data_IF_944417564298
#
_entry.id   IF_944417564298
#
_cell.length_a   1.000
_cell.length_b   1.000
_cell.length_c   1.000
_cell.angle_alpha   90.00
_cell.angle_beta   90.00
_cell.angle_gamma   90.00
#
_symmetry.space_group_name_H-M   'P 1'
#
loop_
_entity.id
_entity.type
_entity.pdbx_description
1 polymer ?
#
# COMPACT_ATOMS: atom_id res chain seq x y z
N UNK A 1 16.74 11.15 -0.78
CA UNK A 1 15.45 11.45 -1.83
C UNK A 1 14.30 10.69 -1.52
N UNK A 2 13.38 11.38 -1.33
CA UNK A 2 12.29 10.66 -0.55
C UNK A 2 11.25 9.81 -2.05
N UNK A 3 10.78 8.94 -2.16
CA UNK A 3 10.08 8.57 -3.28
C UNK A 3 8.75 8.63 -2.61
N UNK A 4 7.72 8.03 -3.83
CA UNK A 4 6.59 8.03 -3.57
C UNK A 4 5.67 7.13 -4.39
N UNK A 5 4.68 6.46 -3.97
CA UNK A 5 4.01 5.47 -5.15
C UNK A 5 2.11 6.57 -4.98
N UNK A 6 2.04 6.76 -6.10
CA UNK A 6 0.93 7.58 -6.52
C UNK A 6 -0.89 6.38 -6.28
N UNK A 7 -1.31 6.01 -5.58
CA UNK A 7 -2.53 5.13 -5.31
C UNK A 7 -3.32 5.79 -5.90
N UNK A 8 -4.44 5.32 -6.86
CA UNK A 8 -5.98 6.10 -6.39
C UNK A 8 -6.43 5.31 -5.55
N UNK A 9 -7.41 5.90 -5.24
CA UNK A 9 -8.03 5.70 -4.10
C UNK A 9 -9.56 6.51 -4.51
N UNK A 10 -10.85 5.11 -4.67
CA UNK A 10 -11.91 5.93 -5.20
C UNK A 10 -12.86 5.36 -3.53
N UNK A 11 -13.35 6.76 -3.32
CA UNK A 11 -14.36 6.63 -2.18
C UNK A 11 -15.42 6.09 -2.39
N UNK A 12 -16.73 5.97 -1.31
CA UNK A 12 -18.15 5.63 -1.35
C UNK A 12 -18.53 6.43 -2.08
N UNK A 13 -18.10 7.25 -2.78
CA UNK A 13 -19.32 8.53 -3.56
C UNK A 13 -18.66 7.99 -5.10
N UNK A 14 -17.85 7.24 -5.19
CA UNK A 14 -17.04 7.00 -6.81
C UNK A 14 -16.58 8.16 -6.84
N UNK A 15 -15.84 8.99 -6.16
CA UNK A 15 -14.61 9.92 -6.68
C UNK A 15 -13.17 9.19 -6.34
N UNK A 16 -12.22 9.38 -7.69
CA UNK A 16 -10.90 8.60 -7.00
C UNK A 16 -10.08 10.45 -7.40
N UNK A 17 -8.92 9.92 -6.03
CA UNK A 17 -7.90 10.66 -5.69
C UNK A 17 -6.99 9.91 -5.74
N UNK A 18 -5.50 10.35 -6.13
CA UNK A 18 -4.31 9.70 -5.72
C UNK A 18 -3.78 10.36 -4.77
N UNK A 19 -3.02 9.12 -3.87
CA UNK A 19 -2.72 9.59 -3.00
C UNK A 19 -1.06 9.07 -3.05
N UNK A 20 -0.72 9.49 -2.14
CA UNK A 20 0.88 9.53 -1.97
C UNK A 20 1.43 9.11 -0.99
N UNK A 21 2.05 7.72 -1.19
CA UNK A 21 2.37 6.96 0.40
C UNK A 21 3.98 6.90 -0.10
N UNK A 22 4.26 7.23 1.20
CA UNK A 22 5.84 7.12 1.12
C UNK A 22 6.76 5.88 1.16
N UNK A 23 7.70 5.71 0.13
CA UNK A 23 8.52 4.62 -0.19
C UNK A 23 9.76 4.21 0.68
N UNK A 24 10.60 5.46 1.44
CA UNK A 24 11.80 5.54 2.06
C UNK A 24 11.55 5.69 3.47
N UNK A 25 12.08 5.25 4.40
CA UNK A 25 12.06 4.51 5.83
C UNK A 25 11.48 4.13 6.03
N UNK A 26 10.57 2.66 4.78
CA UNK A 26 9.59 1.73 5.89
C UNK A 26 10.31 0.91 6.37
N UNK A 27 9.56 0.40 7.95
CA UNK A 27 10.74 -0.43 8.25
C UNK A 27 9.86 -1.81 8.39
N UNK A 28 8.31 -1.96 8.01
CA UNK A 28 7.77 -3.30 7.71
C UNK A 28 6.16 -3.29 6.99
N UNK A 29 5.83 -3.83 5.99
CA UNK A 29 4.75 -3.94 5.56
C UNK A 29 3.90 -4.97 5.83
N UNK A 30 2.56 -5.36 6.55
CA UNK A 30 1.87 -6.55 7.08
C UNK A 30 0.44 -6.36 6.75
N UNK A 31 -0.09 -7.36 6.48
CA UNK A 31 -1.77 -7.22 6.73
C UNK A 31 -1.55 -7.12 8.17
N UNK A 32 -3.18 -6.23 8.23
CA UNK A 32 -3.75 -5.59 9.58
C UNK A 32 -4.37 -6.86 9.80
N UNK A 33 -3.69 -7.16 11.47
CA UNK A 33 -4.17 -8.14 12.51
C UNK A 33 -5.94 -8.30 12.46
N UNK A 34 -6.15 -6.92 12.40
CA UNK A 34 -7.68 -7.63 13.03
C UNK A 34 -8.58 -7.44 11.47
N UNK A 35 -7.91 -7.47 10.34
CA UNK A 35 -8.36 -7.48 9.22
C UNK A 35 -7.89 -7.82 7.79
N UNK A 36 -7.09 -8.99 7.64
CA UNK A 36 -5.87 -9.29 7.16
C UNK A 36 -6.33 -9.47 5.36
N UNK A 37 -7.78 -9.52 5.34
CA UNK A 37 -8.65 -9.38 3.87
C UNK A 37 -8.07 -8.53 3.15
N UNK A 38 -8.82 -6.62 3.70
CA UNK A 38 -8.78 -5.61 3.44
C UNK A 38 -7.91 -4.41 3.87
N UNK A 39 -7.24 -4.74 5.00
CA UNK A 39 -6.75 -3.51 5.13
C UNK A 39 -4.73 -4.12 5.59
N UNK A 40 -3.97 -3.26 4.76
CA UNK A 40 -2.69 -3.57 4.99
C UNK A 40 -2.10 -2.32 5.28
N UNK A 41 -0.80 -2.33 6.49
CA UNK A 41 -0.42 -1.08 7.18
C UNK A 41 0.80 -1.32 6.49
N UNK A 42 1.20 0.06 6.69
CA UNK A 42 3.22 0.56 6.26
C UNK A 42 3.36 0.72 7.53
N UNK A 43 4.65 0.42 8.32
CA UNK A 43 5.30 1.34 9.27
C UNK A 43 6.54 1.99 8.73
N UNK A 44 6.81 2.82 9.63
CA UNK A 44 8.04 3.72 9.45
C UNK A 44 8.60 3.97 10.09
N UNK A 45 9.70 3.84 9.98
CA UNK A 45 10.91 4.57 11.42
C UNK A 45 10.81 5.25 12.03
N UNK A 46 9.56 6.33 11.94
CA UNK A 46 9.78 7.55 12.53
C UNK A 46 8.34 7.22 13.24
N UNK A 47 7.66 6.23 13.83
CA UNK A 47 7.01 5.90 14.49
C UNK A 47 5.57 5.92 13.48
N UNK A 48 5.25 6.40 12.48
CA UNK A 48 4.09 6.64 11.77
C UNK A 48 3.70 5.46 11.13
N UNK A 49 2.67 5.36 10.89
CA UNK A 49 1.83 4.22 10.08
C UNK A 49 0.93 4.74 9.23
N UNK A 50 0.69 4.09 7.99
CA UNK A 50 -0.32 4.15 6.69
C UNK A 50 -1.03 2.71 6.59
N UNK A 51 -2.51 3.31 6.94
CA UNK A 51 -3.53 1.92 6.84
C UNK A 51 -3.87 1.72 5.29
N UNK A 52 -3.97 0.89 4.61
CA UNK A 52 -4.83 1.30 3.56
C UNK A 52 -5.82 -0.06 3.45
N UNK A 53 -6.85 0.32 2.96
CA UNK A 53 -8.24 -0.20 3.12
C UNK A 53 -8.40 -0.50 1.31
N UNK A 54 -8.58 -1.84 1.21
CA UNK A 54 -8.67 -2.46 -0.06
C UNK A 54 -9.78 -3.16 -0.46
N UNK A 55 -9.92 -3.73 -1.78
CA UNK A 55 -10.62 -4.98 -1.83
C UNK A 55 -10.01 -6.16 -1.49
N UNK A 56 -10.97 -6.91 -0.92
CA UNK A 56 -10.95 -8.54 -0.17
C UNK A 56 -9.68 -9.04 -1.00
N UNK A 57 -8.99 -9.42 -0.97
CA UNK A 57 -7.60 -10.48 -1.36
C UNK A 57 -8.56 -11.97 -1.19
N UNK A 58 -9.36 -11.93 -0.44
CA UNK A 58 -9.98 -13.79 -0.41
C UNK A 58 -9.62 -13.85 1.14
N UNK A 59 -10.14 -14.39 1.42
CA UNK A 59 -10.20 -15.36 3.38
C UNK A 59 -8.83 -16.62 3.48
N UNK A 60 -8.78 -15.82 4.63
CA UNK A 60 -7.36 -16.29 5.01
C UNK A 60 -7.54 -17.89 5.29
N UNK A 61 -5.98 -18.43 4.48
CA UNK A 61 -6.90 -20.36 4.66
C UNK A 61 -5.01 -20.40 4.41
N UNK A 62 -4.66 -21.78 4.42
CA UNK A 62 -3.45 -22.51 4.51
C UNK A 62 -2.97 -22.18 3.34
N UNK A 63 -3.43 -21.95 2.34
CA UNK A 63 -2.91 -21.84 1.15
C UNK A 63 -3.38 -20.18 1.08
N UNK A 64 -3.67 -19.26 1.35
CA UNK A 64 -4.37 -18.04 1.29
C UNK A 64 -4.07 -17.31 2.75
N UNK A 65 -2.76 -16.48 3.03
CA UNK A 65 -2.65 -15.59 4.20
C UNK A 65 -2.83 -14.45 4.42
N UNK A 66 -3.72 -13.98 3.22
CA UNK A 66 -4.05 -12.51 3.26
C UNK A 66 -2.96 -11.23 2.98
N UNK A 67 -1.68 -12.18 2.34
CA UNK A 67 -0.43 -11.00 1.96
C UNK A 67 -0.38 -10.86 0.41
N UNK A 68 -1.53 -11.10 0.13
CA UNK A 68 -1.31 -10.58 -1.80
C UNK A 68 -1.42 -9.17 -1.66
N UNK A 69 -1.74 -8.17 -1.15
CA UNK A 69 -2.09 -6.77 -1.04
C UNK A 69 -0.41 -6.45 -0.77
N UNK A 70 -0.33 -6.96 0.40
CA UNK A 70 1.29 -6.55 1.13
C UNK A 70 2.38 -7.05 -0.06
N UNK A 71 1.94 -7.96 -0.82
CA UNK A 71 3.47 -8.51 -1.44
C UNK A 71 3.17 -7.50 -3.14
N UNK A 72 2.29 -6.93 -3.57
CA UNK A 72 2.03 -6.72 -4.47
C UNK A 72 2.75 -4.43 -3.79
N UNK A 73 2.44 -4.19 -2.56
CA UNK A 73 3.21 -3.25 -2.40
C UNK A 73 4.49 -3.17 -2.25
N UNK A 74 5.00 -4.52 -1.55
CA UNK A 74 6.62 -4.73 -1.52
C UNK A 74 7.04 -4.11 -2.84
N UNK A 75 6.57 -5.37 -3.91
CA UNK A 75 7.24 -5.22 -5.33
C UNK A 75 7.03 -3.84 -5.98
N UNK A 76 5.98 -3.12 -5.98
CA UNK A 76 6.01 -1.58 -6.52
C UNK A 76 7.50 -0.62 -5.55
N UNK A 77 7.46 -1.01 -4.43
CA UNK A 77 8.19 -0.11 -3.73
C UNK A 77 9.40 -0.55 -4.36
N UNK A 78 9.86 -1.65 -4.04
CA UNK A 78 11.30 -2.48 -4.78
C UNK A 78 11.42 -1.62 -5.75
N UNK A 79 10.64 -1.76 -6.65
CA UNK A 79 11.24 -1.60 -8.37
C UNK A 79 11.37 0.07 -8.30
N UNK A 80 10.47 1.19 -7.52
CA UNK A 80 10.56 1.73 -7.57
C UNK A 80 11.96 2.70 -6.85
N UNK A 81 12.26 2.50 -6.21
CA UNK A 81 13.80 2.43 -5.29
C UNK A 81 15.06 2.03 -6.33
N UNK A 82 14.44 0.77 -7.11
CA UNK A 82 15.74 0.44 -7.98
C UNK A 82 15.92 1.73 -9.77
N UNK A 83 14.81 2.48 -9.57
CA UNK A 83 14.95 2.87 -10.71
C UNK A 83 15.84 4.62 -10.23
N UNK A 84 16.24 5.28 -11.38
CA UNK A 84 16.68 6.19 -11.64
C UNK A 84 16.03 7.72 -10.00
N UNK A 85 17.30 8.28 -9.73
CA UNK A 85 16.82 9.46 -8.58
C UNK A 85 16.12 10.03 -8.96
N UNK A 86 16.04 10.72 -10.56
CA UNK A 86 15.09 11.37 -10.88
C UNK A 86 13.37 10.73 -10.80
N UNK A 87 13.50 9.45 -10.59
CA UNK A 87 11.67 9.05 -10.97
C UNK A 87 11.34 9.00 -9.19
N UNK A 88 10.93 10.40 -8.75
CA UNK A 88 10.47 10.40 -7.71
C UNK A 88 8.99 9.98 -7.19
N UNK A 89 7.99 9.70 -8.26
CA UNK A 89 7.03 9.42 -8.08
C UNK A 89 6.77 8.24 -9.00
N UNK A 90 5.63 7.35 -8.52
CA UNK A 90 5.17 6.12 -9.72
C UNK A 90 4.19 6.00 -9.58
N UNK A 91 3.44 5.75 -10.70
CA UNK A 91 2.10 5.93 -10.71
C UNK A 91 1.49 4.60 -10.60
N UNK A 92 1.05 3.75 -9.67
CA UNK A 92 0.52 1.86 -9.65
C UNK A 92 -0.80 2.03 -9.96
N UNK A 93 -1.05 0.19 -10.44
CA UNK A 93 -2.51 0.02 -10.35
C UNK A 93 -2.28 -0.91 -9.51
N UNK A 94 -2.95 -0.71 -8.48
CA UNK A 94 -3.58 -1.94 -7.54
C UNK A 94 -4.04 -2.82 -8.25
N UNK A 95 -4.04 -4.19 -7.96
CA UNK A 95 -4.60 -5.56 -8.11
C UNK A 95 -5.79 -5.36 -7.62
N UNK A 96 -5.82 -5.17 -6.47
CA UNK A 96 -7.01 -4.81 -5.97
C UNK A 96 -7.36 -3.13 -5.31
N UNK A 97 -8.79 -2.91 -5.88
CA UNK A 97 -9.22 -1.76 -5.74
C UNK A 97 -8.88 -0.78 -4.25
N UNK A 98 -8.09 0.42 -4.00
CA UNK A 98 -7.92 0.75 -2.97
C UNK A 98 -9.22 1.83 -2.41
N UNK A 99 -9.83 1.80 -1.78
CA UNK A 99 -10.84 2.40 -0.98
C UNK A 99 -10.91 3.82 0.05
N UNK A 100 -9.43 3.40 0.64
CA UNK A 100 -8.96 4.66 2.01
C UNK A 100 -8.05 4.05 2.57
N UNK A 101 -7.12 5.59 2.19
CA UNK A 101 -5.73 5.55 3.33
C UNK A 101 -5.79 6.51 4.38
N UNK A 102 -5.11 5.79 5.42
CA UNK A 102 -5.10 6.86 6.46
C UNK A 102 -3.64 6.98 7.09
N UNK A 103 -2.97 7.77 7.26
CA UNK A 103 -2.10 8.05 8.05
C UNK A 103 -2.47 8.46 9.24
N UNK A 104 -1.50 7.43 10.28
CA UNK A 104 -1.83 7.74 11.73
C UNK A 104 -0.33 8.20 12.21
#
# INVERSE_FOLDING_TARGET
MEKFLSIPVTNASGVTTNTLVAVTNVLGIEPDVGAVETQTEIRYRNGREVTITHASVGAASPTNSGTQFRNFLQEEMVKLLQKDWTNVVEVVNPKFAVTAIVAS
#
